data_IF_493475366415
#
_entry.id   IF_493475366415
#
_cell.length_a   1.000
_cell.length_b   1.000
_cell.length_c   1.000
_cell.angle_alpha   90.00
_cell.angle_beta   90.00
_cell.angle_gamma   90.00
#
_symmetry.space_group_name_H-M   'P 1'
#
loop_
_entity.id
_entity.type
_entity.pdbx_description
1 polymer ?
#
# COMPACT_ATOMS: atom_id res chain seq x y z
N UNK A 1 42.93 29.99 35.34
CA UNK A 1 41.40 28.75 35.79
C UNK A 1 40.93 28.01 34.66
N UNK A 2 41.28 27.39 34.27
CA UNK A 2 40.51 26.93 33.06
C UNK A 2 39.82 25.59 33.73
N UNK A 3 38.26 26.16 33.64
CA UNK A 3 37.30 25.13 33.99
C UNK A 3 36.63 24.73 32.59
N UNK A 4 36.38 23.08 32.69
CA UNK A 4 35.77 22.34 31.56
C UNK A 4 34.58 22.56 31.88
N UNK A 5 33.76 22.85 31.16
CA UNK A 5 32.01 22.56 30.97
C UNK A 5 32.15 21.35 30.33
N UNK A 6 31.54 20.20 31.39
CA UNK A 6 31.35 18.88 29.82
C UNK A 6 30.18 18.76 29.83
N UNK A 7 30.05 18.22 28.54
CA UNK A 7 28.67 18.43 27.91
C UNK A 7 28.18 16.73 27.62
N UNK A 8 26.94 16.41 27.62
CA UNK A 8 26.77 15.56 27.41
C UNK A 8 24.99 15.01 26.86
N UNK A 9 24.99 15.84 25.76
CA UNK A 9 23.47 15.95 24.71
C UNK A 9 23.48 14.42 24.58
N UNK A 10 21.94 14.24 25.22
CA UNK A 10 21.17 13.06 25.62
C UNK A 10 19.89 12.79 24.75
N UNK A 11 19.65 11.45 23.95
CA UNK A 11 18.40 11.27 24.00
C UNK A 11 17.72 10.65 25.32
N UNK A 12 16.48 11.99 25.66
CA UNK A 12 16.01 12.02 26.97
C UNK A 12 15.02 11.12 26.63
N UNK A 13 13.92 11.44 25.58
CA UNK A 13 12.86 10.56 26.01
C UNK A 13 12.26 10.52 24.08
N UNK A 14 11.30 9.49 23.53
CA UNK A 14 10.20 9.50 22.62
C UNK A 14 8.51 9.02 23.41
N UNK A 15 8.13 10.37 22.57
CA UNK A 15 6.71 10.42 22.74
C UNK A 15 6.05 9.68 21.32
N UNK A 16 5.07 8.75 21.55
CA UNK A 16 4.30 8.55 20.11
C UNK A 16 2.89 9.83 20.53
N UNK A 17 2.51 10.32 19.67
CA UNK A 17 1.23 11.66 19.93
C UNK A 17 0.41 10.32 19.95
N UNK A 18 -0.26 10.92 21.31
CA UNK A 18 -1.11 9.20 21.90
C UNK A 18 -2.48 9.90 21.66
N UNK A 19 -3.36 8.23 21.21
CA UNK A 19 -4.23 8.09 20.90
C UNK A 19 -4.93 6.97 20.17
N UNK A 20 -4.02 6.50 19.24
CA UNK A 20 -4.23 5.92 18.12
C UNK A 20 -3.75 4.12 18.46
N UNK A 21 -4.13 3.29 18.06
CA UNK A 21 -3.45 2.00 17.86
C UNK A 21 -2.66 1.97 16.38
N UNK A 22 -1.04 1.65 16.38
CA UNK A 22 -0.25 1.35 15.24
C UNK A 22 -0.27 0.55 14.21
N UNK A 23 -0.52 0.58 13.00
CA UNK A 23 -0.90 -0.33 12.02
C UNK A 23 0.46 -0.59 10.89
N UNK A 24 0.50 -1.79 10.84
CA UNK A 24 1.58 -2.52 9.94
C UNK A 24 1.37 -2.00 8.55
N UNK A 25 1.87 -1.21 8.11
CA UNK A 25 2.43 -0.01 6.80
C UNK A 25 2.37 1.22 6.28
N UNK A 26 1.90 1.71 7.66
CA UNK A 26 1.63 3.05 8.31
C UNK A 26 3.37 3.35 8.62
N UNK A 27 3.48 5.11 8.23
CA UNK A 27 4.38 5.34 8.55
C UNK A 27 4.41 6.32 10.56
N UNK A 28 5.05 5.26 10.91
CA UNK A 28 5.17 5.79 12.55
C UNK A 28 6.41 6.93 12.74
N UNK A 29 6.04 8.05 13.37
CA UNK A 29 6.33 9.47 13.68
C UNK A 29 7.15 9.16 15.06
N UNK A 30 8.49 8.92 15.47
CA UNK A 30 8.79 9.18 16.59
C UNK A 30 9.50 10.74 17.11
N UNK A 31 8.55 11.31 17.80
CA UNK A 31 9.29 12.51 18.55
C UNK A 31 10.32 12.07 19.58
N UNK A 32 12.01 12.72 18.54
CA UNK A 32 13.34 12.15 19.24
C UNK A 32 13.04 13.47 20.00
N UNK A 33 13.05 13.44 21.31
CA UNK A 33 13.68 14.45 22.21
C UNK A 33 15.31 14.90 22.62
N UNK A 34 15.98 15.83 22.87
CA UNK A 34 17.42 16.15 23.32
C UNK A 34 17.96 17.50 23.87
N UNK A 35 18.53 16.86 25.29
CA UNK A 35 18.48 17.71 26.30
C UNK A 35 19.86 16.94 26.74
N UNK A 36 20.63 18.24 27.31
CA UNK A 36 22.00 17.55 27.78
C UNK A 36 21.80 17.43 29.09
N UNK A 37 22.46 16.45 29.81
CA UNK A 37 22.73 15.57 30.43
C UNK A 37 22.62 16.07 32.18
N UNK A 38 23.82 17.18 32.30
CA UNK A 38 24.28 18.42 33.09
C UNK A 38 23.41 19.36 32.80
N UNK A 39 22.60 20.25 32.20
CA UNK A 39 22.50 21.49 31.80
C UNK A 39 21.23 21.07 30.99
N UNK A 40 20.49 20.63 32.41
CA UNK A 40 18.94 20.40 31.36
C UNK A 40 18.16 21.60 30.69
N UNK A 41 18.21 22.65 30.99
CA UNK A 41 18.14 24.04 30.80
C UNK A 41 18.75 24.00 29.54
N UNK A 42 19.85 24.18 28.74
CA UNK A 42 20.68 24.41 27.93
C UNK A 42 19.52 24.07 26.45
N UNK A 43 20.01 25.79 26.02
CA UNK A 43 19.25 25.86 24.17
C UNK A 43 20.06 25.39 23.37
N UNK A 44 19.75 23.88 23.35
CA UNK A 44 20.09 22.51 22.63
C UNK A 44 20.46 23.21 21.14
N UNK A 45 19.76 23.81 20.62
CA UNK A 45 19.81 24.38 19.52
C UNK A 45 20.82 25.65 19.06
N UNK A 46 20.74 26.39 19.96
CA UNK A 46 21.98 27.46 19.64
C UNK A 46 23.10 26.92 20.16
N UNK A 47 23.44 25.73 21.28
CA UNK A 47 24.48 25.05 21.53
C UNK A 47 24.66 24.12 20.15
N UNK A 48 24.28 23.28 19.52
CA UNK A 48 24.32 23.02 17.99
C UNK A 48 25.15 23.82 17.01
N UNK A 49 24.25 24.72 17.05
CA UNK A 49 24.84 26.02 16.07
C UNK A 49 26.05 26.74 16.48
N UNK A 50 26.53 26.78 17.48
CA UNK A 50 27.84 27.20 18.10
C UNK A 50 29.05 26.42 17.91
N UNK A 51 28.68 25.27 17.47
CA UNK A 51 29.62 24.43 17.91
C UNK A 51 29.40 24.03 16.20
N UNK A 52 28.71 24.22 15.55
CA UNK A 52 28.94 23.50 14.27
C UNK A 52 28.21 22.39 13.96
N UNK A 53 27.69 21.97 15.21
CA UNK A 53 27.33 20.55 15.14
C UNK A 53 26.16 19.99 14.55
N UNK A 54 26.44 18.98 13.74
CA UNK A 54 24.80 18.01 12.88
C UNK A 54 24.72 16.73 13.58
N UNK A 55 23.48 16.78 14.34
CA UNK A 55 23.02 15.26 14.86
C UNK A 55 22.65 14.42 13.14
N UNK A 56 23.24 13.56 13.59
CA UNK A 56 22.76 12.22 12.77
C UNK A 56 22.03 11.02 13.74
N UNK A 57 20.79 10.94 13.39
CA UNK A 57 20.36 9.78 14.21
C UNK A 57 20.60 8.05 12.95
N UNK A 58 20.57 7.15 13.80
CA UNK A 58 20.43 5.98 13.02
C UNK A 58 19.30 5.20 14.21
N UNK A 59 18.12 5.04 13.40
CA UNK A 59 17.41 3.93 13.96
C UNK A 59 17.42 2.82 13.12
N UNK A 60 17.82 1.75 14.09
CA UNK A 60 17.61 0.24 13.87
C UNK A 60 16.86 -1.04 14.67
N UNK A 61 16.16 -1.85 14.34
CA UNK A 61 15.42 -2.76 14.74
C UNK A 61 16.45 -3.70 15.45
N UNK A 62 16.17 -3.78 16.93
CA UNK A 62 16.91 -5.15 17.27
C UNK A 62 16.18 -5.80 18.27
N UNK A 63 15.10 -5.93 18.12
CA UNK A 63 13.83 -7.25 18.76
C UNK A 63 12.77 -6.99 18.15
N UNK A 64 11.96 -8.55 17.46
CA UNK A 64 10.62 -8.09 17.01
C UNK A 64 10.11 -9.54 18.24
N UNK A 65 9.12 -8.97 18.69
CA UNK A 65 8.04 -9.91 19.56
C UNK A 65 6.46 -10.39 18.47
N UNK A 66 5.90 -11.14 17.42
CA UNK A 66 5.30 -11.15 16.68
C UNK A 66 3.71 -11.45 17.89
N UNK A 67 3.08 -10.49 17.09
CA UNK A 67 1.59 -10.72 17.70
C UNK A 67 1.08 -11.84 17.17
N UNK A 68 0.00 -13.32 17.42
CA UNK A 68 -0.24 -13.97 16.99
C UNK A 68 -1.67 -13.58 16.61
N UNK A 69 -1.60 -12.92 15.33
CA UNK A 69 -3.20 -12.98 14.58
C UNK A 69 -3.88 -13.89 14.05
N UNK A 70 -4.25 -14.53 14.58
CA UNK A 70 -4.45 -16.09 14.18
C UNK A 70 -5.76 -15.44 13.30
N UNK A 71 -6.44 -15.24 11.70
CA UNK A 71 -7.72 -15.18 10.82
C UNK A 71 -7.41 -13.66 10.55
N UNK A 72 -6.15 -12.68 11.12
CA UNK A 72 -6.23 -11.81 10.16
C UNK A 72 -6.81 -11.38 8.81
N UNK A 73 -7.57 -11.06 8.44
CA UNK A 73 -8.28 -10.85 6.85
C UNK A 73 -7.01 -10.32 5.75
N UNK A 74 -6.49 -9.04 6.48
CA UNK A 74 -5.50 -8.09 6.10
C UNK A 74 -4.38 -9.00 5.36
N UNK A 75 -4.00 -10.54 6.58
CA UNK A 75 -2.61 -10.38 6.52
C UNK A 75 -3.05 -11.48 5.31
N UNK A 76 -4.12 -12.16 5.38
CA UNK A 76 -4.53 -13.30 4.06
C UNK A 76 -4.51 -13.11 3.04
N UNK A 77 -5.27 -11.52 2.75
CA UNK A 77 -5.26 -10.51 1.36
C UNK A 77 -4.24 -10.47 0.51
N UNK A 78 -3.40 -10.18 1.90
CA UNK A 78 -1.72 -9.74 1.37
C UNK A 78 -0.91 -10.54 0.88
N UNK A 79 -1.40 -11.28 1.62
CA UNK A 79 -0.37 -13.21 1.32
C UNK A 79 -0.73 -13.43 -0.36
N UNK A 80 -2.31 -13.48 -0.87
CA UNK A 80 -2.92 -13.21 -1.83
C UNK A 80 -2.53 -12.09 -3.03
N UNK A 81 -2.53 -11.12 -2.83
CA UNK A 81 -1.75 -10.37 -3.65
C UNK A 81 -0.41 -10.70 -4.18
N UNK A 82 0.63 -10.87 -3.22
CA UNK A 82 1.40 -11.12 -3.53
C UNK A 82 2.33 -12.65 -4.14
N UNK A 83 1.04 -13.60 -3.97
CA UNK A 83 1.10 -14.99 -4.80
C UNK A 83 1.08 -14.44 -6.06
N UNK A 84 0.91 -13.42 -6.80
CA UNK A 84 1.13 -13.20 -7.99
C UNK A 84 2.22 -12.19 -8.73
N UNK A 85 2.76 -11.79 -7.14
CA UNK A 85 2.95 -11.01 -7.51
C UNK A 85 5.23 -11.59 -7.34
N UNK A 86 5.77 -12.27 -8.50
CA UNK A 86 6.68 -13.46 -8.05
C UNK A 86 7.91 -11.94 -7.81
N UNK A 87 8.89 -12.09 -6.55
CA UNK A 87 9.69 -11.73 -6.43
C UNK A 87 9.47 -10.15 -5.24
N UNK A 88 8.00 -10.19 -5.66
CA UNK A 88 7.51 -9.07 -4.03
C UNK A 88 7.53 -9.68 -2.85
N UNK A 89 8.48 -8.70 -1.48
CA UNK A 89 8.11 -9.28 -0.35
C UNK A 89 8.17 -8.31 0.62
N UNK A 90 7.92 -7.97 1.60
CA UNK A 90 8.65 -6.93 2.77
C UNK A 90 9.64 -7.11 2.95
N UNK A 91 10.29 -5.64 3.08
CA UNK A 91 11.89 -5.48 3.52
C UNK A 91 11.60 -6.52 4.94
N UNK A 92 12.86 -6.79 5.51
CA UNK A 92 13.16 -8.14 7.07
C UNK A 92 13.23 -6.97 7.99
N UNK A 93 13.51 -5.50 7.57
CA UNK A 93 14.12 -4.84 8.55
C UNK A 93 12.85 -2.98 8.39
N UNK A 94 12.70 -3.09 9.58
CA UNK A 94 11.58 -1.61 9.67
C UNK A 94 12.52 -0.68 8.73
N UNK A 95 11.51 -0.30 8.00
CA UNK A 95 12.30 1.05 6.93
C UNK A 95 12.50 2.22 7.63
N UNK A 96 13.18 3.06 7.95
CA UNK A 96 13.29 4.32 9.02
C UNK A 96 13.74 5.25 7.68
N UNK A 97 12.78 6.80 8.10
CA UNK A 97 13.21 8.23 7.31
C UNK A 97 14.29 8.51 7.72
N UNK A 98 15.35 8.82 6.30
CA UNK A 98 16.60 9.10 6.28
C UNK A 98 16.30 10.58 5.46
N UNK A 99 15.94 12.01 6.29
CA UNK A 99 16.32 13.18 5.87
C UNK A 99 17.90 13.26 5.39
N UNK A 100 17.87 14.45 4.44
CA UNK A 100 19.13 14.85 4.24
C UNK A 100 20.09 15.36 5.27
N UNK A 101 18.79 16.32 5.90
CA UNK A 101 19.68 16.83 7.42
C UNK A 101 18.49 16.55 8.28
N UNK A 102 19.07 16.42 8.88
CA UNK A 102 18.69 16.83 10.82
C UNK A 102 18.62 18.18 11.45
N UNK A 103 17.74 18.78 12.06
CA UNK A 103 17.52 19.95 12.62
C UNK A 103 16.91 19.69 14.33
N UNK A 104 17.57 20.92 15.03
CA UNK A 104 16.87 21.12 16.48
C UNK A 104 15.10 21.99 16.29
N UNK A 105 14.23 21.46 16.62
CA UNK A 105 13.02 22.63 17.25
C UNK A 105 12.61 22.27 18.29
N UNK A 106 12.02 23.80 18.87
CA UNK A 106 11.45 23.97 20.24
C UNK A 106 10.11 23.47 19.94
N UNK A 107 9.25 22.23 20.84
CA UNK A 107 7.88 22.63 20.94
C UNK A 107 7.44 23.25 22.29
N UNK A 108 5.94 23.36 22.12
CA UNK A 108 5.36 23.68 23.37
C UNK A 108 5.62 24.15 24.76
N UNK A 109 6.27 22.90 24.70
CA UNK A 109 6.95 22.88 26.01
C UNK A 109 7.81 23.01 26.91
N UNK A 110 8.85 23.90 25.57
CA UNK A 110 10.13 24.09 25.80
C UNK A 110 11.07 23.69 25.68
N UNK A 111 10.75 22.11 25.38
CA UNK A 111 11.58 21.24 25.00
C UNK A 111 12.81 21.14 23.59
N UNK A 112 13.65 20.36 22.98
CA UNK A 112 14.12 20.74 21.86
C UNK A 112 13.51 18.85 21.29
N UNK A 113 13.44 18.88 20.06
CA UNK A 113 13.39 17.58 19.43
C UNK A 113 13.83 17.62 17.89
N UNK A 114 14.34 16.86 17.31
CA UNK A 114 14.95 16.08 16.16
C UNK A 114 13.63 16.38 14.69
N UNK A 115 14.08 17.52 14.11
CA UNK A 115 12.90 17.16 12.87
C UNK A 115 14.12 16.76 11.74
N UNK A 116 13.74 16.63 10.68
CA UNK A 116 14.39 16.62 8.87
C UNK A 116 13.27 17.51 8.56
N UNK A 117 14.70 18.31 7.37
CA UNK A 117 13.96 19.04 6.62
C UNK A 117 13.97 18.11 5.57
N UNK A 118 12.47 17.70 4.46
CA UNK A 118 12.62 17.07 3.75
C UNK A 118 13.04 17.70 2.41
N UNK A 119 14.16 17.25 1.19
CA UNK A 119 14.59 17.96 0.14
C UNK A 119 13.67 17.11 -0.91
N UNK A 120 12.44 17.96 -1.74
CA UNK A 120 12.05 17.67 -2.50
C UNK A 120 10.36 17.57 -2.43
N UNK A 121 9.80 18.56 -3.79
CA UNK A 121 8.54 19.14 -3.71
C UNK A 121 7.10 17.88 -3.87
N UNK A 122 7.44 17.10 -2.87
CA UNK A 122 5.69 15.99 -2.52
C UNK A 122 5.40 16.00 -0.96
N UNK A 123 6.15 16.42 0.31
CA UNK A 123 5.20 16.78 1.30
C UNK A 123 6.17 18.49 1.77
N UNK A 124 4.35 19.29 1.42
CA UNK A 124 4.37 20.41 2.31
C UNK A 124 5.57 20.82 2.70
N UNK A 125 6.03 21.76 2.19
CA UNK A 125 7.30 22.32 3.56
C UNK A 125 7.22 22.14 4.65
N UNK A 126 7.38 21.29 5.72
CA UNK A 126 7.03 21.18 6.69
C UNK A 126 7.98 20.02 7.21
N UNK A 127 8.07 19.89 8.45
CA UNK A 127 9.04 19.42 9.58
C UNK A 127 8.81 18.08 9.07
N UNK A 128 10.26 17.11 9.01
CA UNK A 128 10.10 15.66 8.61
C UNK A 128 10.23 14.96 10.09
N UNK A 129 9.55 13.71 10.94
CA UNK A 129 9.66 13.19 11.93
C UNK A 129 10.51 12.06 11.56
N UNK A 130 11.58 12.00 12.61
CA UNK A 130 12.54 10.33 12.97
C UNK A 130 11.42 9.45 12.86
N UNK A 131 11.43 8.33 12.21
CA UNK A 131 10.50 7.07 12.30
C UNK A 131 10.25 6.03 11.20
N UNK A 132 9.21 5.21 11.56
CA UNK A 132 9.34 3.95 11.03
C UNK A 132 8.08 3.28 10.09
N UNK A 133 8.18 2.22 9.51
CA UNK A 133 7.09 0.93 9.07
C UNK A 133 7.10 0.54 9.22
N UNK A 134 6.20 -0.59 10.55
CA UNK A 134 6.40 -1.90 10.54
C UNK A 134 5.67 -2.27 10.05
N UNK A 135 5.74 -3.93 9.83
CA UNK A 135 5.60 -4.55 8.66
C UNK A 135 4.51 -5.81 9.21
N UNK A 136 4.21 -6.02 10.48
CA UNK A 136 3.67 -7.43 10.90
C UNK A 136 3.13 -6.84 12.54
N UNK A 137 2.14 -6.97 12.65
CA UNK A 137 1.64 -7.04 14.46
C UNK A 137 2.20 -7.80 15.21
N UNK A 138 2.80 -6.54 16.51
CA UNK A 138 3.92 -7.50 17.40
C UNK A 138 4.90 -6.10 18.22
N UNK A 139 5.12 -6.31 19.07
CA UNK A 139 6.28 -5.40 19.70
C UNK A 139 7.45 -5.87 19.07
N UNK A 140 7.82 -4.27 18.36
CA UNK A 140 8.94 -4.19 17.70
C UNK A 140 10.15 -3.17 18.98
N UNK A 141 10.82 -3.89 18.82
CA UNK A 141 12.24 -3.02 19.63
C UNK A 141 13.30 -2.47 18.54
N UNK A 142 13.47 -1.28 19.05
CA UNK A 142 14.30 -0.51 18.41
C UNK A 142 15.37 0.55 19.18
N UNK A 143 16.54 0.50 18.52
CA UNK A 143 17.52 0.83 18.99
C UNK A 143 17.75 2.72 17.83
N UNK A 144 17.94 3.75 18.62
CA UNK A 144 17.93 4.54 18.39
C UNK A 144 18.99 5.73 18.54
N UNK A 145 19.68 5.49 17.99
CA UNK A 145 21.28 6.55 18.49
C UNK A 145 21.28 7.64 17.53
N UNK A 146 22.00 8.53 18.50
CA UNK A 146 22.69 9.81 17.87
C UNK A 146 23.47 10.26 17.75
N UNK A 147 24.20 10.22 16.72
CA UNK A 147 25.77 10.73 16.99
C UNK A 147 25.81 12.73 16.61
N UNK A 148 26.86 13.20 16.50
CA UNK A 148 27.29 14.36 16.25
C UNK A 148 28.35 14.35 15.30
N UNK A 149 27.96 14.65 14.26
CA UNK A 149 29.15 15.22 13.09
C UNK A 149 29.70 16.84 12.90
N UNK A 150 30.85 16.82 13.16
CA UNK A 150 31.64 18.34 12.59
C UNK A 150 31.52 18.97 11.67
N UNK A 151 31.93 20.23 11.52
CA UNK A 151 31.95 20.72 10.24
C UNK A 151 32.46 19.89 9.01
N UNK A 152 33.58 18.97 9.24
CA UNK A 152 33.83 18.12 7.91
C UNK A 152 33.37 16.88 8.07
N UNK A 153 32.22 16.65 8.48
CA UNK A 153 31.58 15.83 8.49
C UNK A 153 31.57 14.22 9.11
N UNK A 154 33.10 14.37 10.26
CA UNK A 154 33.27 13.30 11.09
C UNK A 154 32.53 13.36 12.15
N UNK A 155 32.49 12.01 12.39
CA UNK A 155 31.89 12.03 14.09
C UNK A 155 32.76 12.36 15.36
N UNK A 156 31.94 13.12 16.25
CA UNK A 156 32.50 13.12 17.36
C UNK A 156 31.92 12.05 18.68
N UNK A 157 33.25 11.65 18.81
CA UNK A 157 33.26 10.42 19.57
C UNK A 157 33.53 11.19 20.97
N UNK A 158 33.40 10.71 21.80
CA UNK A 158 32.70 9.63 22.47
C UNK A 158 31.28 9.96 22.48
N UNK A 159 30.40 11.06 21.82
CA UNK A 159 29.14 11.63 22.23
C UNK A 159 27.68 10.79 21.64
N UNK A 160 28.52 9.84 20.99
CA UNK A 160 27.36 8.59 20.96
C UNK A 160 26.33 8.00 22.14
N UNK A 161 25.31 8.24 21.80
CA UNK A 161 24.42 7.95 22.56
C UNK A 161 23.12 7.25 22.03
N UNK A 162 22.79 6.15 22.98
CA UNK A 162 21.42 5.70 22.55
C UNK A 162 20.32 4.90 23.60
N UNK A 163 19.23 5.43 22.78
CA UNK A 163 18.06 5.07 23.34
C UNK A 163 17.13 3.92 22.99
N UNK A 164 16.75 2.93 23.95
CA UNK A 164 15.83 1.91 23.46
C UNK A 164 14.19 2.26 23.04
N UNK A 165 13.95 1.62 22.20
CA UNK A 165 12.28 1.88 22.42
C UNK A 165 11.57 0.63 21.82
N UNK A 166 10.27 0.66 22.36
CA UNK A 166 9.33 -0.42 22.00
C UNK A 166 8.27 0.35 21.49
N UNK A 167 7.81 -0.24 20.32
CA UNK A 167 6.61 0.09 19.81
C UNK A 167 5.83 -1.10 19.54
N UNK A 168 4.73 -1.16 20.14
CA UNK A 168 3.27 -1.41 19.96
C UNK A 168 2.64 -1.25 18.83
N UNK A 169 2.76 -2.42 17.72
CA UNK A 169 2.13 -2.36 17.07
C UNK A 169 0.57 -3.95 16.83
N UNK A 170 -0.85 -3.25 17.00
CA UNK A 170 -1.50 -3.96 17.41
C UNK A 170 -3.18 -4.04 15.95
N UNK A 171 -3.52 -5.18 16.11
CA UNK A 171 -5.00 -5.15 15.43
C UNK A 171 -5.68 -4.09 15.99
N UNK A 172 -6.94 -3.30 15.00
CA UNK A 172 -7.75 -2.65 15.67
C UNK A 172 -8.60 -3.66 16.57
N UNK A 173 -9.67 -2.54 17.65
CA UNK A 173 -10.56 -3.24 18.42
C UNK A 173 -11.45 -3.33 18.06
N UNK A 174 -12.15 -4.09 17.26
CA UNK A 174 -13.43 -4.49 16.38
C UNK A 174 -14.38 -3.35 17.05
N UNK A 175 -13.99 -2.26 16.05
CA UNK A 175 -15.42 -1.40 15.66
C UNK A 175 -15.63 -1.10 14.41
N UNK A 176 -16.98 -0.67 14.25
CA UNK A 176 -17.59 -0.41 12.46
C UNK A 176 -16.47 0.58 11.49
N UNK A 177 -15.84 1.27 12.10
CA UNK A 177 -15.38 1.71 11.22
C UNK A 177 -13.63 1.78 10.70
N UNK A 178 -12.93 0.13 10.97
CA UNK A 178 -12.04 -0.32 11.69
C UNK A 178 -12.34 -1.21 9.96
N UNK A 179 -13.34 -2.17 9.80
CA UNK A 179 -13.02 -2.84 8.68
C UNK A 179 -12.36 -2.01 7.22
N UNK A 180 -12.87 -1.09 7.11
CA UNK A 180 -12.16 0.09 5.78
C UNK A 180 -11.05 -0.45 5.89
N UNK A 181 -10.36 0.46 7.37
CA UNK A 181 -8.46 0.22 7.21
C UNK A 181 -7.77 -0.86 7.31
N UNK A 182 -8.40 -2.22 7.69
CA UNK A 182 -7.94 -3.48 7.20
C UNK A 182 -7.85 -3.86 5.82
N UNK A 183 -8.60 -3.46 4.86
CA UNK A 183 -8.98 -3.24 3.25
C UNK A 183 -8.18 -2.73 2.77
N UNK A 184 -7.37 -1.57 3.14
CA UNK A 184 -6.44 -0.92 2.43
C UNK A 184 -5.04 -0.91 2.99
N UNK A 185 -4.60 -1.36 4.06
CA UNK A 185 -2.92 -2.15 4.67
C UNK A 185 -2.58 -2.94 3.79
N UNK A 186 -3.44 -3.91 3.22
CA UNK A 186 -2.87 -5.04 2.33
C UNK A 186 -1.94 -4.06 1.46
N UNK A 187 -2.90 -3.17 0.16
CA UNK A 187 -2.57 -2.97 -0.75
C UNK A 187 -1.29 -2.08 -0.34
N UNK A 188 -1.54 -0.93 0.75
CA UNK A 188 0.05 -0.04 1.35
C UNK A 188 1.07 -1.11 1.46
N UNK A 189 1.29 -2.10 2.15
CA UNK A 189 2.25 -3.37 2.23
C UNK A 189 2.24 -3.79 1.24
N UNK A 190 1.19 -3.91 -0.09
CA UNK A 190 2.24 -4.80 -1.53
C UNK A 190 2.76 -3.51 -2.02
N UNK A 191 2.15 -2.15 -2.03
CA UNK A 191 2.73 -1.43 -2.86
C UNK A 191 4.79 -1.28 -1.94
N UNK A 192 4.64 -1.48 -0.81
CA UNK A 192 6.03 -1.38 -0.02
C UNK A 192 6.98 -2.89 -0.60
N UNK A 193 6.31 -4.03 -0.89
CA UNK A 193 6.64 -5.01 -1.30
C UNK A 193 7.45 -4.98 -2.50
N UNK A 194 6.59 -4.55 -3.12
CA UNK A 194 6.42 -4.10 -4.47
C UNK A 194 7.85 -3.13 -5.02
N UNK A 195 7.93 -1.71 -4.43
CA UNK A 195 8.64 -0.90 -4.47
C UNK A 195 8.90 -0.08 -3.02
N UNK A 196 9.91 -0.85 -2.67
CA UNK A 196 10.50 -0.42 -1.24
C UNK A 196 11.64 0.77 -1.17
N UNK A 197 11.69 1.12 -0.26
CA UNK A 197 12.39 2.71 0.40
C UNK A 197 11.85 4.06 0.19
N UNK A 198 12.50 5.52 -0.11
CA UNK A 198 11.61 6.60 0.26
C UNK A 198 10.27 6.52 -0.26
N UNK A 199 9.86 5.49 -1.34
CA UNK A 199 8.48 6.27 -2.22
C UNK A 199 7.38 5.13 -0.98
N UNK A 200 7.68 3.88 -0.57
CA UNK A 200 6.96 3.21 0.31
C UNK A 200 6.88 4.04 2.01
N UNK A 201 8.16 5.39 1.85
CA UNK A 201 7.63 5.75 3.24
C UNK A 201 6.40 6.79 2.84
N UNK A 202 6.49 7.45 1.64
CA UNK A 202 5.37 8.74 0.90
C UNK A 202 4.15 7.97 1.21
N UNK A 203 4.20 6.63 1.17
CA UNK A 203 2.85 6.45 0.74
C UNK A 203 2.35 6.31 2.08
N UNK A 204 3.22 5.16 3.17
CA UNK A 204 3.07 5.05 4.35
C UNK A 204 2.65 6.37 5.09
N UNK A 205 3.45 7.49 4.64
CA UNK A 205 2.79 8.78 5.91
C UNK A 205 1.96 8.83 5.06
N UNK A 206 1.60 9.02 3.94
CA UNK A 206 0.47 10.39 3.57
C UNK A 206 -0.92 8.68 3.59
N UNK A 207 -0.70 7.62 3.51
CA UNK A 207 -2.12 6.79 3.86
C UNK A 207 -2.35 7.43 5.32
N UNK A 208 -0.92 6.90 6.80
CA UNK A 208 -1.64 7.50 8.03
C UNK A 208 -2.33 8.74 7.40
N UNK A 209 -2.21 9.63 7.11
CA UNK A 209 -2.65 11.03 7.15
C UNK A 209 -3.91 10.86 6.77
N UNK A 210 -4.27 10.17 5.45
CA UNK A 210 -5.50 10.16 5.05
C UNK A 210 -6.34 8.90 5.80
N UNK A 211 -6.00 7.91 6.61
CA UNK A 211 -6.61 6.83 7.27
C UNK A 211 -6.94 7.04 8.95
N UNK A 212 -6.38 8.36 9.32
CA UNK A 212 -6.42 8.94 10.37
C UNK A 212 -7.63 10.24 10.35
N UNK A 213 -8.34 10.83 9.26
CA UNK A 213 -9.30 11.37 9.12
C UNK A 213 -10.84 10.84 8.56
N UNK A 214 -10.38 9.27 8.39
CA UNK A 214 -11.22 8.92 7.92
C UNK A 214 -11.61 9.15 6.33
N UNK A 215 -10.18 9.50 5.53
CA UNK A 215 -10.46 9.47 3.98
C UNK A 215 -9.96 8.42 3.38
N UNK A 216 -10.89 7.19 3.04
CA UNK A 216 -10.85 6.09 3.24
C UNK A 216 -10.42 5.81 1.48
N UNK A 217 -11.36 6.08 0.90
CA UNK A 217 -11.84 6.36 -0.96
C UNK A 217 -10.25 7.29 -1.30
N UNK A 218 -10.22 8.17 -0.53
CA UNK A 218 -8.90 9.17 -1.09
C UNK A 218 -7.61 8.17 -1.29
N UNK A 219 -7.49 7.40 0.06
CA UNK A 219 -6.22 6.46 0.52
C UNK A 219 -6.39 5.35 -0.89
N UNK A 220 -7.40 4.75 -1.40
CA UNK A 220 -7.50 4.03 -2.52
C UNK A 220 -7.23 4.74 -3.65
N UNK A 221 -7.69 5.70 -3.93
CA UNK A 221 -7.27 6.30 -5.25
C UNK A 221 -5.94 6.87 -5.20
N UNK A 222 -5.33 7.68 -4.20
CA UNK A 222 -3.74 7.57 -3.94
C UNK A 222 -2.62 6.29 -4.55
N UNK A 223 -3.35 5.30 -3.87
CA UNK A 223 -2.96 3.90 -4.38
C UNK A 223 -2.81 3.55 -5.66
N UNK A 224 -3.75 3.63 -6.23
CA UNK A 224 -4.07 3.75 -7.98
C UNK A 224 -3.69 4.32 -8.63
N UNK A 225 -3.41 5.95 -8.45
CA UNK A 225 -2.72 6.48 -8.95
C UNK A 225 -0.63 5.79 -8.96
N UNK A 226 -0.59 5.72 -7.75
CA UNK A 226 1.19 5.00 -7.82
C UNK A 226 0.98 3.67 -8.21
N UNK A 227 0.56 3.01 -7.90
CA UNK A 227 0.46 2.02 -8.87
C UNK A 227 0.34 1.92 -10.31
N UNK A 228 -0.37 2.89 -10.92
CA UNK A 228 -0.75 2.89 -12.56
C UNK A 228 0.50 3.61 -12.88
N UNK A 229 0.44 4.72 -11.65
CA UNK A 229 1.89 5.24 -12.33
C UNK A 229 3.18 4.58 -12.73
N UNK A 230 3.53 3.41 -11.58
CA UNK A 230 4.65 2.54 -12.15
C UNK A 230 4.82 1.70 -12.68
N UNK A 231 3.08 0.79 -12.99
CA UNK A 231 3.27 -0.04 -13.84
C UNK A 231 2.71 -0.09 -15.64
N UNK A 232 2.32 0.94 -15.31
CA UNK A 232 2.46 1.71 -16.75
C UNK A 232 3.82 2.26 -18.09
N UNK A 233 4.89 1.92 -17.58
CA UNK A 233 5.99 1.84 -18.08
C UNK A 233 6.15 0.90 -19.26
N UNK A 234 6.29 2.03 -20.46
CA UNK A 234 6.17 1.55 -21.51
C UNK A 234 7.40 0.86 -22.27
N UNK A 235 8.89 1.37 -21.78
CA UNK A 235 9.83 1.14 -22.47
C UNK A 235 11.16 0.67 -21.55
N UNK A 236 11.70 -0.36 -21.54
CA UNK A 236 12.81 -0.35 -20.92
C UNK A 236 14.31 0.14 -21.80
N UNK A 237 13.93 1.13 -22.32
CA UNK A 237 14.96 2.16 -23.34
C UNK A 237 15.53 3.49 -23.17
N UNK A 238 14.74 3.85 -21.75
CA UNK A 238 15.13 5.51 -21.40
C UNK A 238 16.56 5.40 -20.50
N UNK A 239 17.26 6.30 -21.01
CA UNK A 239 19.00 5.85 -20.72
C UNK A 239 19.25 6.45 -19.56
N UNK A 240 18.19 6.71 -18.68
CA UNK A 240 18.52 7.26 -16.85
C UNK A 240 18.08 6.28 -16.30
N UNK A 241 18.60 5.45 -15.15
CA UNK A 241 18.79 4.00 -14.13
C UNK A 241 18.09 5.05 -13.66
N UNK A 242 16.31 5.07 -12.97
CA UNK A 242 15.74 5.20 -12.02
C UNK A 242 15.63 3.69 -11.47
N UNK A 243 15.67 4.00 -9.84
CA UNK A 243 15.42 2.81 -8.94
C UNK A 243 14.23 2.07 -8.98
N UNK A 244 13.40 2.62 -9.45
CA UNK A 244 12.05 2.02 -9.75
C UNK A 244 12.44 0.87 -11.09
N UNK A 245 13.37 0.93 -12.36
CA UNK A 245 13.70 0.90 -13.68
C UNK A 245 14.45 -0.55 -13.00
N UNK A 246 15.41 -0.03 -12.20
CA UNK A 246 16.01 -1.83 -11.91
C UNK A 246 15.11 -2.77 -11.04
N UNK A 247 14.11 -1.66 -10.23
CA UNK A 247 13.01 -2.52 -9.42
C UNK A 247 12.28 -3.26 -10.09
N UNK A 248 11.45 -2.76 -11.14
CA UNK A 248 10.81 -3.43 -11.92
C UNK A 248 11.39 -4.74 -12.85
N UNK A 249 12.23 -4.28 -13.61
CA UNK A 249 13.46 -5.39 -14.31
C UNK A 249 13.79 -6.71 -13.43
N UNK A 250 14.18 -6.04 -11.75
CA UNK A 250 13.99 -7.86 -11.01
C UNK A 250 12.83 -8.29 -10.98
N UNK A 251 11.45 -7.69 -10.72
CA UNK A 251 10.50 -8.42 -10.58
C UNK A 251 9.97 -9.07 -11.78
N UNK A 252 9.86 -8.58 -12.93
CA UNK A 252 10.05 -8.98 -14.36
C UNK A 252 11.38 -10.56 -14.17
N UNK A 253 12.16 -10.11 -14.05
CA UNK A 253 13.46 -11.50 -14.10
C UNK A 253 13.07 -12.50 -13.18
N UNK A 254 12.47 -12.33 -11.71
CA UNK A 254 11.69 -13.35 -10.83
C UNK A 254 11.18 -13.84 -11.21
N UNK A 255 9.54 -13.11 -11.82
CA UNK A 255 8.51 -13.91 -12.46
C UNK A 255 8.63 -15.21 -13.85
N UNK A 256 10.34 -14.44 -14.26
CA UNK A 256 10.52 -15.64 -15.36
C UNK A 256 11.58 -16.37 -14.85
N UNK A 257 11.70 -16.41 -13.72
CA UNK A 257 12.45 -17.69 -12.78
C UNK A 257 14.19 -17.39 -13.15
N UNK A 258 14.37 -16.16 -14.12
CA UNK A 258 15.73 -15.75 -13.76
C UNK A 258 16.23 -15.06 -12.67
N UNK A 259 17.57 -15.46 -12.19
CA UNK A 259 18.55 -15.39 -11.17
C UNK A 259 19.63 -14.46 -11.55
N UNK A 260 19.87 -13.66 -11.39
CA UNK A 260 21.22 -12.87 -11.43
C UNK A 260 21.55 -12.51 -13.07
N UNK A 261 20.46 -13.03 -13.95
CA UNK A 261 20.88 -13.19 -15.91
C UNK A 261 18.98 -11.40 -16.03
N UNK A 262 19.40 -11.07 -16.88
CA UNK A 262 18.67 -10.12 -17.31
C UNK A 262 17.67 -11.19 -18.58
N UNK A 263 16.37 -10.99 -18.21
CA UNK A 263 15.32 -11.83 -19.06
C UNK A 263 15.42 -10.70 -20.59
N UNK A 264 15.60 -11.55 -21.87
CA UNK A 264 15.46 -11.00 -23.21
C UNK A 264 14.51 -9.77 -23.32
N UNK A 265 15.39 -8.68 -23.96
CA UNK A 265 14.26 -7.57 -23.89
C UNK A 265 13.23 -7.51 -24.28
N UNK A 266 12.95 -8.25 -25.45
CA UNK A 266 11.38 -8.67 -26.18
C UNK A 266 10.17 -9.05 -24.89
N UNK A 267 11.09 -10.14 -23.89
CA UNK A 267 10.19 -10.93 -22.99
C UNK A 267 9.89 -9.78 -21.74
N UNK A 268 10.63 -9.18 -21.60
CA UNK A 268 10.39 -8.20 -20.68
C UNK A 268 9.40 -6.75 -20.92
N UNK A 269 9.75 -6.75 -22.29
CA UNK A 269 9.05 -5.40 -22.61
C UNK A 269 7.29 -6.18 -23.49
N UNK A 270 7.18 -7.23 -23.27
CA UNK A 270 5.78 -7.88 -23.51
C UNK A 270 5.41 -8.42 -22.09
N UNK A 271 5.86 -8.72 -21.13
CA UNK A 271 5.49 -8.83 -19.43
C UNK A 271 5.00 -7.42 -19.22
N UNK A 272 5.96 -6.59 -19.66
CA UNK A 272 5.12 -5.04 -18.85
C UNK A 272 4.16 -4.43 -19.44
N UNK A 273 3.97 -4.36 -21.03
CA UNK A 273 2.78 -4.17 -21.48
C UNK A 273 1.50 -4.56 -20.69
N UNK A 274 1.40 -5.48 -20.06
CA UNK A 274 0.24 -5.93 -19.69
C UNK A 274 0.52 -6.13 -18.38
N UNK A 275 1.76 -5.64 -17.53
CA UNK A 275 1.56 -5.72 -16.21
C UNK A 275 0.67 -5.27 -15.25
N UNK A 276 -0.02 -3.45 -16.05
CA UNK A 276 -1.10 -2.83 -15.22
C UNK A 276 -2.41 -3.61 -15.29
N UNK A 277 -2.49 -4.11 -16.12
CA UNK A 277 -3.89 -5.10 -16.41
C UNK A 277 -3.85 -6.31 -15.33
N UNK A 278 -2.81 -6.89 -15.42
CA UNK A 278 -2.32 -8.55 -14.94
C UNK A 278 -2.67 -8.09 -13.53
N UNK A 279 -1.61 -6.80 -12.71
CA UNK A 279 -1.93 -6.45 -11.84
C UNK A 279 -3.56 -6.37 -10.96
N UNK A 280 -3.87 -5.70 -11.79
CA UNK A 280 -5.59 -5.37 -11.61
C UNK A 280 -6.30 -6.40 -11.82
N UNK A 281 -6.06 -7.29 -12.86
CA UNK A 281 -7.01 -8.83 -12.64
C UNK A 281 -6.37 -9.61 -11.17
N UNK A 282 -5.37 -9.55 -10.84
CA UNK A 282 -4.46 -10.32 -9.60
C UNK A 282 -5.51 -9.49 -8.45
N UNK A 283 -5.48 -8.28 -8.26
CA UNK A 283 -6.06 -7.69 -7.03
C UNK A 283 -7.51 -7.56 -6.94
N UNK A 284 -8.42 -7.55 -7.98
CA UNK A 284 -9.35 -7.54 -7.78
C UNK A 284 -9.97 -8.92 -7.88
N UNK A 285 -9.33 -10.01 -8.35
CA UNK A 285 -9.68 -11.07 -7.94
C UNK A 285 -9.44 -11.43 -6.44
N UNK A 286 -8.67 -11.15 -5.91
CA UNK A 286 -8.39 -11.53 -4.58
C UNK A 286 -9.26 -10.47 -3.67
N UNK A 287 -9.52 -9.38 -3.95
CA UNK A 287 -10.76 -8.66 -3.43
C UNK A 287 -12.13 -8.86 -3.18
N UNK A 288 -12.60 -9.50 -4.61
CA UNK A 288 -13.72 -10.03 -5.09
C UNK A 288 -13.82 -11.44 -4.32
N UNK A 289 -12.87 -11.99 -4.14
CA UNK A 289 -13.12 -13.87 -3.82
C UNK A 289 -13.28 -13.55 -2.18
N UNK A 290 -12.63 -12.26 -1.53
CA UNK A 290 -12.95 -12.24 -0.23
C UNK A 290 -13.84 -11.68 -0.02
N UNK A 291 -14.34 -10.63 -1.33
CA UNK A 291 -16.28 -10.08 -0.89
C UNK A 291 -16.93 -10.71 -0.61
N UNK A 292 -16.96 -11.66 -1.64
CA UNK A 292 -18.37 -12.89 -1.88
C UNK A 292 -18.16 -13.82 -0.83
N UNK A 293 -16.85 -14.59 -0.45
CA UNK A 293 -17.04 -15.32 0.42
C UNK A 293 -17.48 -14.79 1.76
N UNK A 294 -17.89 -13.84 1.95
CA UNK A 294 -18.31 -12.69 3.16
C UNK A 294 -20.33 -13.68 3.31
N UNK A 295 -20.72 -13.78 2.11
CA UNK A 295 -21.90 -14.12 2.48
C UNK A 295 -22.87 -12.82 2.51
N UNK A 296 -22.57 -11.55 1.92
CA UNK A 296 -23.12 -10.21 1.84
C UNK A 296 -24.57 -10.75 0.99
N UNK A 297 -25.72 -10.04 1.83
CA UNK A 297 -27.05 -9.95 0.42
C UNK A 297 -26.76 -8.81 -0.38
N UNK A 298 -26.22 -8.94 -1.50
CA UNK A 298 -26.33 -8.14 -2.74
C UNK A 298 -27.75 -7.40 -3.14
N UNK A 299 -28.68 -8.15 -3.00
CA UNK A 299 -30.31 -7.75 -3.01
C UNK A 299 -30.13 -5.94 -2.80
N UNK A 300 -30.20 -6.11 -1.85
CA UNK A 300 -29.91 -4.64 -1.07
C UNK A 300 -29.49 -3.40 -1.88
N UNK A 301 -28.37 -3.67 -2.07
CA UNK A 301 -27.93 -2.67 -3.24
C UNK A 301 -28.58 -2.60 -4.05
N UNK A 302 -29.67 -3.21 -4.55
CA UNK A 302 -30.41 -3.51 -5.75
C UNK A 302 -31.65 -2.44 -5.46
N UNK A 303 -31.86 -2.68 -4.65
CA UNK A 303 -33.51 -2.55 -4.28
C UNK A 303 -33.22 -1.27 -3.14
N UNK A 304 -32.39 -0.90 -2.54
CA UNK A 304 -32.66 0.49 -2.09
C UNK A 304 -30.95 1.24 -1.42
N UNK A 305 -30.15 1.41 -2.49
CA UNK A 305 -29.03 1.80 -2.36
C UNK A 305 -28.89 3.17 -1.17
N UNK A 306 -30.34 4.04 -1.03
CA UNK A 306 -29.69 5.07 -0.41
C UNK A 306 -30.01 4.93 1.29
N UNK A 307 -30.62 3.67 1.36
CA UNK A 307 -30.29 3.54 2.82
C UNK A 307 -29.17 2.39 3.27
N UNK A 308 -28.25 2.45 2.72
CA UNK A 308 -26.95 1.70 2.73
C UNK A 308 -25.65 2.47 2.62
N UNK A 309 -25.72 3.50 2.93
CA UNK A 309 -24.66 4.51 3.36
C UNK A 309 -23.18 3.87 4.23
N UNK A 310 -23.88 3.59 5.25
CA UNK A 310 -23.11 3.23 6.01
C UNK A 310 -22.99 1.57 6.45
N UNK A 311 -23.11 0.73 5.22
CA UNK A 311 -22.86 -0.47 5.12
C UNK A 311 -21.80 -0.76 5.06
N UNK A 312 -20.52 -1.91 5.72
CA UNK A 312 -19.59 -2.37 5.13
C UNK A 312 -19.12 -2.94 3.59
N UNK A 313 -20.22 -3.44 2.92
CA UNK A 313 -20.28 -3.56 1.87
C UNK A 313 -20.30 -2.54 0.96
N UNK A 314 -21.13 -1.60 0.65
CA UNK A 314 -21.07 -0.98 -0.44
C UNK A 314 -19.62 0.26 0.06
N UNK A 315 -19.14 -0.07 1.30
CA UNK A 315 -17.73 1.19 1.76
C UNK A 315 -16.69 0.49 0.94
N UNK A 316 -16.71 -0.87 0.72
CA UNK A 316 -15.70 -1.58 -0.05
C UNK A 316 -15.71 -1.35 -0.75
N UNK A 317 -17.19 -1.41 -2.01
CA UNK A 317 -17.08 -1.44 -3.18
C UNK A 317 -16.87 0.06 -4.00
N UNK A 318 -17.16 1.08 -2.84
CA UNK A 318 -16.24 2.71 -3.22
C UNK A 318 -15.26 2.64 -2.97
N UNK A 319 -14.41 1.89 -1.99
CA UNK A 319 -13.18 1.98 -2.10
C UNK A 319 -12.96 1.14 -3.19
N UNK A 320 -13.22 0.64 -3.36
CA UNK A 320 -12.62 -0.01 -5.15
C UNK A 320 -12.76 0.71 -5.97
N UNK A 321 -13.67 1.38 -6.09
CA UNK A 321 -14.13 2.26 -7.03
C UNK A 321 -13.40 3.62 -6.88
N UNK A 322 -12.49 3.93 -5.82
CA UNK A 322 -12.06 4.84 -5.82
C UNK A 322 -10.01 4.60 -6.27
N UNK A 323 -9.68 3.63 -5.78
CA UNK A 323 -8.94 2.30 -6.49
C UNK A 323 -8.51 2.81 -8.17
N UNK A 324 -9.82 2.22 -8.51
CA UNK A 324 -10.17 2.58 -10.16
C UNK A 324 -10.07 4.03 -10.79
N UNK A 325 -10.75 4.87 -10.19
CA UNK A 325 -10.21 6.19 -10.31
C UNK A 325 -8.69 6.48 -10.67
N UNK A 326 -8.27 6.33 -9.51
CA UNK A 326 -6.68 6.87 -9.29
C UNK A 326 -5.81 5.90 -10.57
N UNK A 327 -6.24 4.46 -10.47
CA UNK A 327 -5.69 3.65 -11.25
C UNK A 327 -5.96 3.86 -13.20
N UNK A 328 -7.01 4.65 -12.78
CA UNK A 328 -7.45 5.13 -14.66
C UNK A 328 -7.58 3.97 -15.60
N UNK A 329 -8.46 4.10 -16.86
CA UNK A 329 -8.39 3.43 -18.07
C UNK A 329 -9.07 2.48 -17.59
N UNK A 330 -9.50 1.78 -16.41
CA UNK A 330 -10.12 0.37 -16.70
C UNK A 330 -11.33 0.06 -15.34
N UNK A 331 -12.43 -0.72 -15.71
CA UNK A 331 -13.52 -0.88 -15.18
C UNK A 331 -13.03 -2.55 -14.44
N UNK A 332 -13.98 -3.09 -13.75
CA UNK A 332 -13.87 -4.30 -13.22
C UNK A 332 -15.70 -4.65 -13.27
N UNK A 333 -15.77 -6.30 -14.17
CA UNK A 333 -17.28 -6.83 -13.68
C UNK A 333 -16.49 -8.17 -12.80
N UNK A 334 -17.42 -8.89 -11.50
CA UNK A 334 -17.08 -9.64 -11.00
C UNK A 334 -18.31 -10.59 -10.39
N UNK A 335 -18.40 -11.76 -10.61
CA UNK A 335 -19.47 -12.24 -10.88
C UNK A 335 -19.60 -13.41 -9.40
N UNK A 336 -20.63 -13.46 -8.93
CA UNK A 336 -20.67 -14.39 -8.00
C UNK A 336 -20.46 -15.91 -8.60
N UNK A 337 -19.46 -16.49 -8.34
CA UNK A 337 -19.66 -18.19 -9.01
C UNK A 337 -20.86 -19.19 -8.32
N UNK A 338 -21.27 -19.17 -7.89
CA UNK A 338 -21.82 -19.98 -6.57
C UNK A 338 -23.35 -20.39 -8.12
N UNK A 339 -23.74 -19.95 -8.58
CA UNK A 339 -25.30 -20.66 -9.56
C UNK A 339 -24.32 -20.46 -10.75
N UNK A 340 -23.14 -20.30 -11.25
CA UNK A 340 -22.73 -20.64 -12.65
C UNK A 340 -22.04 -22.10 -13.15
N UNK A 341 -22.87 -22.30 -13.96
CA UNK A 341 -21.66 -23.89 -14.13
C UNK A 341 -20.90 -24.12 -15.34
N UNK A 342 -21.27 -23.01 -16.43
CA UNK A 342 -20.56 -23.00 -17.63
C UNK A 342 -20.27 -21.15 -17.70
N UNK A 343 -18.80 -20.12 -18.17
CA UNK A 343 -18.83 -19.46 -18.32
C UNK A 343 -18.12 -18.99 -19.59
N UNK A 344 -18.09 -17.95 -20.53
CA UNK A 344 -17.55 -18.18 -21.48
C UNK A 344 -17.37 -16.35 -21.69
N UNK A 345 -16.88 -15.37 -21.89
CA UNK A 345 -16.39 -14.24 -22.17
C UNK A 345 -15.51 -13.75 -23.50
N UNK A 346 -16.24 -12.81 -24.26
CA UNK A 346 -15.82 -12.12 -25.27
C UNK A 346 -15.95 -10.97 -25.11
N UNK A 347 -14.66 -10.66 -25.94
CA UNK A 347 -14.80 -8.89 -26.45
C UNK A 347 -15.75 -8.71 -27.62
N UNK A 348 -16.04 -7.36 -27.46
CA UNK A 348 -17.19 -7.02 -28.65
C UNK A 348 -16.50 -7.54 -30.47
N UNK A 349 -15.76 -7.50 -30.78
CA UNK A 349 -14.77 -7.91 -32.05
C UNK A 349 -14.76 -9.57 -31.91
N UNK A 350 -15.49 -10.42 -30.93
CA UNK A 350 -15.64 -11.70 -30.86
C UNK A 350 -14.30 -12.42 -30.17
N UNK A 351 -13.22 -12.33 -29.98
CA UNK A 351 -12.32 -12.17 -29.38
C UNK A 351 -12.49 -12.77 -28.10
N UNK A 352 -12.20 -14.33 -27.88
CA UNK A 352 -12.57 -14.87 -26.52
C UNK A 352 -11.26 -14.73 -25.26
N UNK A 353 -11.85 -14.09 -24.27
CA UNK A 353 -10.86 -13.73 -23.03
C UNK A 353 -10.88 -15.59 -22.64
N UNK A 354 -9.46 -15.26 -22.22
CA UNK A 354 -9.04 -16.58 -21.19
C UNK A 354 -8.64 -16.27 -19.96
N UNK A 355 -8.59 -17.26 -19.10
CA UNK A 355 -7.94 -17.34 -18.17
C UNK A 355 -6.77 -16.83 -17.66
N UNK A 356 -6.62 -15.96 -16.64
CA UNK A 356 -5.31 -15.02 -15.92
C UNK A 356 -4.38 -16.08 -15.56
N UNK A 357 -2.95 -15.83 -15.88
CA UNK A 357 -2.49 -16.83 -16.02
C UNK A 357 -1.61 -16.63 -14.44
N UNK A 358 -2.41 -16.18 -13.65
CA UNK A 358 -2.13 -15.93 -12.48
C UNK A 358 -0.86 -15.52 -12.05
N UNK A 359 -0.02 -14.48 -12.77
CA UNK A 359 1.12 -13.62 -12.37
C UNK A 359 1.31 -12.25 -13.21
N UNK A 360 1.35 -11.35 -12.18
CA UNK A 360 1.61 -10.05 -12.99
C UNK A 360 2.54 -9.91 -13.88
N UNK A 361 3.80 -10.08 -13.73
CA UNK A 361 4.88 -9.94 -14.64
C UNK A 361 5.14 -10.95 -15.37
N UNK A 362 4.03 -11.62 -16.18
CA UNK A 362 3.16 -12.60 -16.96
C UNK A 362 3.98 -12.64 -18.19
N UNK A 363 3.42 -13.31 -19.48
CA UNK A 363 3.22 -12.91 -20.88
C UNK A 363 2.28 -11.84 -21.06
N UNK A 364 2.72 -11.26 -22.41
CA UNK A 364 1.81 -10.13 -22.80
C UNK A 364 0.67 -10.05 -23.23
N UNK A 365 -0.54 -11.51 -23.07
CA UNK A 365 -1.18 -11.71 -23.95
C UNK A 365 -2.54 -10.97 -23.18
N UNK A 366 -3.32 -10.12 -24.19
CA UNK A 366 -4.33 -9.12 -23.39
C UNK A 366 -5.49 -9.55 -23.16
N UNK A 367 -6.02 -10.78 -24.05
CA UNK A 367 -6.84 -11.59 -23.92
C UNK A 367 -6.82 -12.41 -22.30
N UNK A 368 -5.81 -13.13 -22.21
CA UNK A 368 -5.48 -13.78 -20.98
C UNK A 368 -5.82 -13.39 -19.44
N UNK A 369 -7.19 -12.48 -18.93
CA UNK A 369 -7.44 -11.52 -18.04
C UNK A 369 -8.88 -12.13 -16.98
N UNK A 370 -9.28 -13.51 -17.44
CA UNK A 370 -10.26 -13.84 -16.43
C UNK A 370 -9.87 -14.16 -15.38
N UNK A 371 -10.43 -13.59 -14.05
CA UNK A 371 -9.69 -14.15 -13.29
C UNK A 371 -10.60 -15.82 -12.35
N UNK A 372 -10.61 -16.29 -11.67
CA UNK A 372 -11.76 -17.75 -11.62
C UNK A 372 -11.29 -18.29 -9.98
N UNK A 373 -11.80 -17.61 -9.18
CA UNK A 373 -11.76 -17.62 -7.59
C UNK A 373 -12.88 -19.11 -7.43
N UNK A 374 -12.65 -19.37 -6.12
CA UNK A 374 -14.08 -20.23 -5.66
C UNK A 374 -15.17 -19.94 -5.35
N UNK A 375 -15.48 -18.74 -5.21
CA UNK A 375 -16.73 -17.63 -4.89
C UNK A 375 -16.66 -16.51 -5.62
N UNK A 376 -15.70 -16.36 -6.42
CA UNK A 376 -15.72 -15.26 -7.97
C UNK A 376 -15.46 -15.47 -9.08
N UNK A 377 -15.87 -15.12 -10.14
CA UNK A 377 -14.95 -14.36 -11.02
C UNK A 377 -15.21 -13.08 -11.56
N UNK A 378 -13.80 -12.69 -12.11
CA UNK A 378 -13.63 -11.22 -12.34
C UNK A 378 -12.97 -10.93 -13.55
N UNK A 379 -13.45 -10.02 -13.99
CA UNK A 379 -12.76 -9.61 -15.73
C UNK A 379 -12.77 -8.12 -15.29
N UNK A 380 -11.33 -7.51 -15.31
CA UNK A 380 -10.86 -6.72 -16.06
C UNK A 380 -11.18 -6.06 -17.15
N UNK A 381 -11.84 -4.56 -17.44
CA UNK A 381 -11.67 -4.24 -19.01
C UNK A 381 -11.39 -3.15 -19.27
N UNK A 382 -10.79 -2.58 -19.89
CA UNK A 382 -10.80 -1.19 -20.44
C UNK A 382 -11.76 -0.01 -20.53
N UNK A 383 -12.12 0.86 -20.26
CA UNK A 383 -12.85 2.15 -20.35
C UNK A 383 -13.27 1.81 -21.83
N UNK A 384 -14.72 1.98 -22.20
CA UNK A 384 -15.17 1.87 -23.13
C UNK A 384 -15.38 0.68 -24.14
N UNK A 385 -14.45 -0.56 -23.58
CA UNK A 385 -14.27 -1.67 -24.08
C UNK A 385 -15.70 -2.60 -23.80
N UNK A 386 -16.41 -3.25 -24.28
CA UNK A 386 -17.91 -3.91 -24.24
C UNK A 386 -17.33 -5.47 -24.25
N UNK A 387 -18.17 -6.16 -23.43
CA UNK A 387 -17.91 -7.55 -22.88
C UNK A 387 -19.30 -8.11 -23.04
N UNK A 388 -19.10 -9.29 -24.04
CA UNK A 388 -19.92 -9.98 -24.24
C UNK A 388 -20.40 -11.50 -22.97
N UNK A 389 -20.33 -11.83 -21.84
CA UNK A 389 -20.57 -12.96 -20.40
C UNK A 389 -21.63 -13.91 -21.06
N UNK A 390 -21.13 -14.94 -21.65
CA UNK A 390 -22.54 -16.22 -21.85
C UNK A 390 -22.33 -16.97 -20.79
N UNK A 391 -23.17 -17.26 -19.90
CA UNK A 391 -23.03 -18.05 -19.08
C UNK A 391 -24.01 -19.18 -18.91
N UNK A 392 -23.60 -20.42 -18.32
CA UNK A 392 -25.24 -21.60 -17.75
C UNK A 392 -25.57 -21.27 -16.24
N UNK A 393 -26.57 -20.64 -15.70
CA UNK A 393 -26.82 -21.18 -14.55
C UNK A 393 -27.48 -22.14 -14.57
N UNK A 394 -27.45 -22.52 -12.88
CA UNK A 394 -28.08 -23.12 -11.94
C UNK A 394 -29.68 -23.31 -12.00
N UNK A 395 -30.55 -22.25 -12.23
CA UNK A 395 -31.56 -22.11 -12.16
C UNK A 395 -31.53 -20.63 -11.25
N UNK A 396 -31.19 -20.53 -10.04
CA UNK A 396 -31.07 -19.79 -9.34
C UNK A 396 -30.19 -18.05 -9.78
N UNK A 397 -30.66 -17.18 -9.21
CA UNK A 397 -29.74 -15.98 -9.61
C UNK A 397 -28.22 -16.14 -9.55
N UNK A 398 -27.62 -14.82 -10.43
CA UNK A 398 -26.24 -14.95 -9.90
C UNK A 398 -26.23 -13.14 -9.64
N UNK A 399 -25.90 -13.31 -9.03
CA UNK A 399 -25.15 -11.63 -8.57
C UNK A 399 -23.84 -11.33 -9.55
N UNK A 400 -24.13 -9.70 -10.16
CA UNK A 400 -22.97 -9.21 -10.75
C UNK A 400 -23.47 -8.07 -10.29
N UNK A 401 -21.58 -7.50 -10.21
CA UNK A 401 -21.42 -6.44 -10.00
C UNK A 401 -20.27 -5.88 -10.79
N UNK A 402 -20.68 -4.47 -11.29
CA UNK A 402 -20.05 -3.63 -12.18
C UNK A 402 -19.21 -2.26 -11.58
N UNK A 403 -17.88 -2.19 -11.18
CA UNK A 403 -17.28 -0.84 -11.11
C UNK A 403 -16.86 -0.40 -12.02
N UNK A 404 -17.20 0.75 -11.68
CA UNK A 404 -16.28 1.89 -12.80
C UNK A 404 -16.10 3.26 -11.99
N UNK A 405 -15.20 3.59 -12.24
CA UNK A 405 -14.32 5.16 -11.48
C UNK A 405 -15.50 6.18 -11.13
N UNK A 406 -16.71 6.25 -12.17
CA UNK A 406 -17.77 7.04 -12.00
C UNK A 406 -19.18 6.12 -11.51
N UNK A 407 -18.91 5.24 -10.87
CA UNK A 407 -19.90 4.36 -10.24
C UNK A 407 -20.49 3.15 -10.46
N UNK A 408 -20.50 2.40 -9.77
CA UNK A 408 -21.34 1.02 -9.06
C UNK A 408 -22.84 0.57 -9.75
N UNK A 409 -23.04 -0.39 -10.56
CA UNK A 409 -24.29 -0.98 -10.56
C UNK A 409 -23.77 -2.50 -9.47
N UNK A 410 -24.80 -3.05 -9.76
CA UNK A 410 -25.58 -4.64 -8.99
C UNK A 410 -26.89 -4.77 -9.70
N UNK A 411 -26.35 -6.20 -10.72
CA UNK A 411 -27.41 -6.88 -10.91
C UNK A 411 -27.70 -8.00 -10.61
N UNK A 412 -28.52 -8.86 -10.98
CA UNK A 412 -28.86 -10.52 -10.85
C UNK A 412 -29.50 -10.98 -12.22
N UNK A 413 -28.70 -11.96 -12.84
CA UNK A 413 -29.17 -12.37 -13.83
C UNK A 413 -29.49 -14.03 -13.33
N UNK A 414 -29.48 -15.03 -14.64
CA UNK A 414 -29.72 -16.21 -14.45
C UNK A 414 -31.21 -16.73 -13.64
N UNK A 415 -31.84 -16.09 -13.43
CA UNK A 415 -33.32 -16.49 -12.74
C UNK A 415 -34.75 -17.58 -13.56
N UNK A 416 -33.23 -17.88 -14.54
CA UNK A 416 -34.39 -19.51 -14.89
C UNK A 416 -32.74 -20.35 -15.17
N UNK A 417 -33.14 -21.49 -15.26
CA UNK A 417 -32.36 -22.67 -15.93
C UNK A 417 -31.71 -22.53 -17.22
N UNK A 418 -31.02 -22.52 -17.81
CA UNK A 418 -29.92 -22.48 -19.04
C UNK A 418 -29.25 -21.59 -19.83
N UNK A 419 -29.05 -21.41 -20.85
CA UNK A 419 -27.88 -20.33 -21.04
C UNK A 419 -28.17 -18.69 -21.02
N UNK A 420 -27.77 -18.15 -20.63
CA UNK A 420 -28.35 -16.36 -20.74
C UNK A 420 -26.63 -15.65 -20.86
N UNK A 421 -27.03 -14.73 -21.95
CA UNK A 421 -26.10 -13.61 -22.37
C UNK A 421 -26.25 -12.83 -22.42
N UNK A 422 -24.94 -12.25 -21.16
CA UNK A 422 -25.47 -10.58 -20.63
C UNK A 422 -24.22 -9.42 -21.81
N UNK A 423 -24.74 -8.56 -22.10
CA UNK A 423 -23.80 -7.42 -22.49
C UNK A 423 -23.73 -6.27 -21.36
N UNK A 424 -22.12 -6.13 -21.35
CA UNK A 424 -21.59 -5.36 -20.45
C UNK A 424 -21.10 -3.88 -21.04
N UNK A 425 -21.48 -2.65 -21.03
CA UNK A 425 -20.93 -1.59 -21.81
C UNK A 425 -19.50 -1.56 -20.81
N UNK A 426 -18.95 -0.93 -21.76
CA UNK A 426 -17.60 -0.13 -20.72
C UNK A 426 -17.28 0.69 -20.40
N UNK A 427 -18.59 1.89 -21.00
CA UNK A 427 -18.67 3.69 -20.42
C UNK A 427 -19.76 4.24 -19.74
N UNK A 428 -20.61 2.95 -19.18
CA UNK A 428 -21.99 3.64 -18.49
C UNK A 428 -22.06 2.57 -17.70
N UNK A 429 -21.92 3.74 -16.19
CA UNK A 429 -23.33 2.84 -15.24
C UNK A 429 -24.41 2.72 -15.65
N UNK A 430 -25.26 1.54 -16.48
CA UNK A 430 -26.62 2.43 -16.31
C UNK A 430 -27.18 1.22 -15.79
N UNK A 431 -28.17 1.37 -14.29
CA UNK A 431 -29.04 0.54 -14.11
C UNK A 431 -29.45 -0.65 -14.15
#
# INVERSE_FOLDING_TARGET
MNFSVGFAPGLHSSRQNHSEVEQPGLFVPLQVYVQDEYHPDLDMAEFFRAFELTPVLDISQTGFEPVVTEGSRSREILDDILKHVNGAKLPKDVLSLKPESWSLVRGSGSRWFIVGESGGDSFSRGRAYPGIIPWEYGDYTFSISMNLEGPTGEAIEPLRRTMTRILHVRPFDSGLSEGQAEMILPMILAFSAMFPGEEAQMIAARGRNLLQKGEFEMAAVTLGENFAHRLSWQTLSDPAPSPDKERIKQLVSRAHGVTGASVPEEIAEDSLSMAKQNFLCAVAGVYAENFLSWGYDLSLLIDAPQMMADRPELRLLEMIKGFLEGYGDYGVVALARKNIETLSVYIESGEKLQEFGGQVFGSGNPYRRVFYGEHSIVIPFRLGENLVITFRGTGEPVDAIKILPNGINVQRYGSRPGSETINVYGDVVRP
#
